data_IF_960477296302
#
_entry.id   IF_960477296302
#
_cell.length_a   1.000
_cell.length_b   1.000
_cell.length_c   1.000
_cell.angle_alpha   90.00
_cell.angle_beta   90.00
_cell.angle_gamma   90.00
#
_symmetry.space_group_name_H-M   'P 1'
#
loop_
_entity.id
_entity.type
_entity.pdbx_description
1 polymer ?
#
# COMPACT_ATOMS: atom_id res chain seq x y z
N UNK A 1 18.67 -18.00 -34.22
CA UNK A 1 17.56 -17.55 -33.70
C UNK A 1 16.98 -17.93 -32.15
N UNK A 2 17.88 -18.53 -31.68
CA UNK A 2 18.36 -19.43 -29.81
C UNK A 2 18.41 -17.90 -29.31
N UNK A 3 19.71 -17.31 -28.91
CA UNK A 3 20.16 -15.75 -28.57
C UNK A 3 18.85 -15.14 -28.44
N UNK A 4 17.65 -14.61 -29.56
CA UNK A 4 16.71 -13.32 -29.50
C UNK A 4 15.84 -14.03 -28.66
N UNK A 5 15.22 -15.35 -28.93
CA UNK A 5 14.44 -16.13 -28.40
C UNK A 5 14.56 -15.99 -27.01
N UNK A 6 15.70 -16.43 -26.31
CA UNK A 6 16.04 -16.03 -24.99
C UNK A 6 16.31 -14.88 -24.53
N UNK A 7 16.22 -13.48 -25.38
CA UNK A 7 16.52 -12.30 -24.61
C UNK A 7 15.05 -12.01 -24.58
N UNK A 8 13.95 -12.16 -25.48
CA UNK A 8 12.99 -11.99 -25.28
C UNK A 8 12.06 -12.48 -24.26
N UNK A 9 12.32 -13.61 -23.71
CA UNK A 9 11.57 -14.89 -22.51
C UNK A 9 11.79 -14.33 -21.37
N UNK A 10 13.58 -13.99 -21.49
CA UNK A 10 13.97 -12.88 -20.32
C UNK A 10 13.12 -11.90 -19.67
N UNK A 11 13.44 -11.25 -20.89
CA UNK A 11 12.84 -9.42 -20.71
C UNK A 11 11.00 -9.33 -20.56
N UNK A 12 10.26 -10.53 -21.13
CA UNK A 12 9.07 -11.06 -20.61
C UNK A 12 8.73 -11.32 -19.20
N UNK A 13 9.50 -12.02 -18.91
CA UNK A 13 9.49 -13.09 -17.25
C UNK A 13 10.15 -11.54 -16.13
N UNK A 14 10.97 -10.47 -16.80
CA UNK A 14 11.31 -9.74 -15.84
C UNK A 14 9.90 -8.46 -15.96
N UNK A 15 9.44 -8.34 -16.97
CA UNK A 15 8.72 -7.65 -17.03
C UNK A 15 7.51 -8.11 -16.08
N UNK A 16 6.97 -8.95 -16.16
CA UNK A 16 5.66 -10.09 -15.26
C UNK A 16 5.90 -9.82 -14.06
N UNK A 17 7.56 -10.39 -13.10
CA UNK A 17 7.72 -10.12 -11.98
C UNK A 17 7.55 -8.61 -11.31
N UNK A 18 8.19 -7.39 -12.29
CA UNK A 18 8.19 -5.98 -11.93
C UNK A 18 6.61 -5.91 -11.72
N UNK A 19 5.43 -6.05 -12.18
CA UNK A 19 4.25 -5.82 -12.37
C UNK A 19 3.78 -6.62 -11.41
N UNK A 20 3.73 -7.50 -11.01
CA UNK A 20 3.21 -8.46 -9.77
C UNK A 20 3.85 -7.70 -8.67
N UNK A 21 5.17 -7.09 -8.34
CA UNK A 21 5.59 -6.54 -7.58
C UNK A 21 5.62 -5.32 -6.90
N UNK A 22 5.10 -4.41 -8.32
CA UNK A 22 4.10 -3.11 -8.01
C UNK A 22 2.71 -3.13 -7.47
N UNK A 23 1.97 -4.03 -8.15
CA UNK A 23 0.95 -5.03 -7.59
C UNK A 23 0.70 -5.21 -5.54
N UNK A 24 1.91 -6.17 -5.44
CA UNK A 24 1.78 -6.49 -3.99
C UNK A 24 2.22 -5.25 -3.20
N UNK A 25 2.73 -4.05 -3.82
CA UNK A 25 3.00 -3.14 -2.70
C UNK A 25 1.79 -1.93 -3.27
N UNK A 26 1.02 -2.00 -3.98
CA UNK A 26 -0.04 -1.20 -4.45
C UNK A 26 -1.23 -1.97 -2.91
N UNK A 27 -1.00 -2.86 -3.36
CA UNK A 27 -2.00 -3.68 -2.32
C UNK A 27 -1.73 -2.92 -1.14
N UNK A 28 -0.46 -2.70 -0.51
CA UNK A 28 -0.60 -2.36 0.93
C UNK A 28 -0.29 -0.86 0.79
N UNK A 29 -0.97 0.07 0.03
CA UNK A 29 -1.36 1.17 0.21
C UNK A 29 -2.45 1.68 0.61
N UNK A 30 -2.82 1.77 2.18
CA UNK A 30 -4.68 2.24 2.03
C UNK A 30 -4.81 3.94 2.24
N UNK A 31 -5.17 4.34 0.73
CA UNK A 31 -5.66 5.59 0.48
C UNK A 31 -6.75 5.85 2.05
N UNK A 32 -6.38 7.30 2.35
CA UNK A 32 -7.05 7.69 3.78
C UNK A 32 -8.29 8.97 2.92
N UNK A 33 -9.77 8.71 2.98
CA UNK A 33 -10.43 9.89 3.05
C UNK A 33 -10.33 11.19 3.29
N UNK A 34 -10.21 12.43 2.95
CA UNK A 34 -10.68 13.49 3.73
C UNK A 34 -11.27 13.57 4.83
N UNK A 35 -10.85 13.71 6.11
CA UNK A 35 -12.35 14.04 7.08
C UNK A 35 -12.00 13.05 8.00
N UNK A 36 -11.39 11.96 7.19
CA UNK A 36 -10.82 10.86 8.70
C UNK A 36 -9.31 10.58 8.44
N UNK A 37 -9.39 10.13 10.10
CA UNK A 37 -8.09 10.27 10.47
C UNK A 37 -7.55 8.72 9.98
N UNK A 38 -6.44 7.73 10.21
CA UNK A 38 -5.95 6.65 10.06
C UNK A 38 -5.34 6.46 11.80
N UNK A 39 -5.89 5.48 12.40
CA UNK A 39 -5.07 5.58 13.56
C UNK A 39 -4.54 3.85 13.44
N UNK A 40 -3.46 4.05 13.44
CA UNK A 40 -1.95 2.46 12.87
C UNK A 40 -1.59 2.41 14.28
N UNK A 41 -2.60 1.14 15.53
CA UNK A 41 -2.14 0.98 16.34
C UNK A 41 -1.15 0.02 16.18
N UNK A 42 0.25 -0.35 16.48
CA UNK A 42 1.63 -0.39 16.26
C UNK A 42 1.49 -1.20 18.00
N UNK A 43 2.18 -2.79 18.11
CA UNK A 43 1.73 -3.16 19.61
C UNK A 43 2.95 -2.57 20.73
N UNK A 44 3.46 -0.98 20.39
CA UNK A 44 4.08 -0.53 21.67
C UNK A 44 3.79 0.98 21.26
N UNK A 45 3.13 1.36 19.91
CA UNK A 45 2.98 2.89 19.64
C UNK A 45 1.62 3.29 18.51
N UNK A 46 0.88 4.26 19.06
CA UNK A 46 -0.55 4.36 18.47
C UNK A 46 0.31 6.02 17.46
N UNK A 47 0.59 5.58 15.93
CA UNK A 47 0.01 6.63 14.98
C UNK A 47 -0.69 7.04 15.08
N UNK A 48 -1.01 8.66 14.06
CA UNK A 48 -1.88 9.21 14.04
C UNK A 48 -1.51 9.22 12.91
N UNK A 49 -2.07 9.51 11.27
CA UNK A 49 -1.99 10.28 10.31
C UNK A 49 -3.20 10.32 9.64
N UNK A 50 -3.29 12.02 8.87
CA UNK A 50 -4.20 12.28 7.96
C UNK A 50 -4.29 12.66 6.94
N UNK A 51 -2.84 12.34 6.17
CA UNK A 51 -2.27 12.43 4.85
C UNK A 51 -2.42 10.77 3.76
N UNK A 52 -2.42 9.56 5.14
CA UNK A 52 -2.43 8.62 4.73
C UNK A 52 -0.75 7.98 4.59
N UNK A 53 -0.65 6.61 4.79
CA UNK A 53 0.54 6.19 4.86
C UNK A 53 0.60 4.86 4.56
N UNK A 54 1.32 4.31 4.16
CA UNK A 54 1.95 2.75 3.85
C UNK A 54 2.09 2.39 5.37
N UNK A 55 0.62 1.69 5.77
CA UNK A 55 0.27 0.76 6.55
C UNK A 55 0.56 -0.98 6.41
N UNK A 56 0.80 -1.50 6.84
CA UNK A 56 1.09 -3.35 6.96
C UNK A 56 -0.51 -3.24 7.56
N UNK A 57 -0.97 -3.66 6.58
CA UNK A 57 -2.61 -4.16 7.58
C UNK A 57 -2.91 -5.38 7.93
N UNK A 58 -1.58 -6.59 7.69
CA UNK A 58 -1.70 -7.72 7.97
C UNK A 58 -0.86 -7.60 9.74
N UNK A 59 -0.06 -6.66 9.65
CA UNK A 59 -0.15 -6.82 11.56
C UNK A 59 -0.38 -5.72 11.90
N UNK A 60 -1.18 -4.64 11.93
CA UNK A 60 -1.54 -3.19 12.57
C UNK A 60 -2.63 -2.87 12.01
N UNK A 61 -3.36 -2.77 13.76
CA UNK A 61 -4.87 -2.76 13.41
C UNK A 61 -4.73 -1.24 12.81
N UNK A 62 -5.48 -1.47 11.61
CA UNK A 62 -5.79 0.28 11.26
C UNK A 62 -7.74 0.76 11.50
N UNK A 63 -7.36 1.29 12.25
CA UNK A 63 -8.92 1.96 12.07
C UNK A 63 -9.02 3.13 12.08
N UNK A 64 -10.48 3.71 11.26
CA UNK A 64 -10.22 5.06 10.72
C UNK A 64 -11.73 5.70 11.40
N UNK A 65 -11.03 6.71 12.28
CA UNK A 65 -11.62 7.43 12.89
C UNK A 65 -12.41 8.82 12.18
N UNK A 66 -13.57 8.88 12.31
CA UNK A 66 -14.03 10.06 11.55
C UNK A 66 -13.81 11.06 12.14
N UNK A 67 -13.30 12.35 12.16
CA UNK A 67 -12.59 13.42 12.57
C UNK A 67 -13.44 14.90 12.07
N UNK A 68 -14.29 14.70 11.35
CA UNK A 68 -15.62 15.32 10.55
C UNK A 68 -16.21 16.17 11.70
N UNK A 69 -15.68 17.38 12.06
CA UNK A 69 -15.88 18.89 12.65
C UNK A 69 -17.07 19.05 12.33
N UNK A 70 -18.07 18.37 13.00
CA UNK A 70 -19.53 18.91 12.97
C UNK A 70 -19.41 20.15 14.15
N UNK A 71 -19.59 21.18 13.37
CA UNK A 71 -19.56 23.28 14.07
C UNK A 71 -20.71 22.86 14.48
N UNK A 72 -20.65 23.06 15.38
CA UNK A 72 -21.81 23.19 16.70
C UNK A 72 -22.13 24.79 16.64
#
# INVERSE_FOLDING_TARGET
MDAMLLGIGALVTACLLAVLAVFLVARLFRKVEQGKALIVSKMRKVDVTFTGQVVLPALHKAEVMDISVKTI
#
